data_IF_128947459999
#
_entry.id   IF_128947459999
#
_cell.length_a   1.000
_cell.length_b   1.000
_cell.length_c   1.000
_cell.angle_alpha   90.00
_cell.angle_beta   90.00
_cell.angle_gamma   90.00
#
_symmetry.space_group_name_H-M   'P 1'
#
loop_
_entity.id
_entity.type
_entity.pdbx_description
1 polymer ?
#
# COMPACT_ATOMS: atom_id res chain seq x y z
N UNK A 1 -10.37 6.83 9.01
CA UNK A 1 -10.14 7.05 7.63
C UNK A 1 -9.45 6.77 6.58
N UNK A 2 -9.55 5.93 5.62
CA UNK A 2 -8.55 5.12 4.71
C UNK A 2 -7.08 5.24 4.23
N UNK A 3 -6.04 5.01 4.68
CA UNK A 3 -4.84 5.08 4.00
C UNK A 3 -3.83 3.90 3.69
N UNK A 4 -3.58 3.92 3.13
CA UNK A 4 -2.80 2.65 2.57
C UNK A 4 -0.89 2.81 2.33
N UNK A 5 0.03 2.01 2.72
CA UNK A 5 0.79 1.49 2.52
C UNK A 5 1.67 0.33 1.89
N UNK A 6 2.49 0.99 0.50
CA UNK A 6 3.41 -0.22 -0.32
C UNK A 6 4.70 -0.68 0.53
N UNK A 7 4.72 -2.00 0.72
CA UNK A 7 6.11 -2.70 0.96
C UNK A 7 6.76 -3.89 0.07
N UNK A 8 7.20 -4.06 0.11
CA UNK A 8 7.67 -5.67 -0.37
C UNK A 8 7.80 -6.53 0.76
N UNK A 9 7.49 -6.34 1.82
CA UNK A 9 7.35 -7.21 3.12
C UNK A 9 6.13 -7.67 3.51
N UNK A 10 5.62 -9.05 3.39
CA UNK A 10 4.33 -9.69 3.65
C UNK A 10 3.95 -9.96 5.02
N UNK A 11 2.83 -9.80 5.80
CA UNK A 11 2.23 -10.43 6.77
C UNK A 11 2.69 -9.65 7.84
N UNK A 12 2.48 -8.18 7.66
CA UNK A 12 2.71 -7.27 8.71
C UNK A 12 1.41 -6.79 9.54
N UNK A 13 1.22 -6.75 10.53
CA UNK A 13 0.32 -6.55 11.83
C UNK A 13 0.34 -5.24 12.24
N UNK A 14 1.37 -4.44 12.04
CA UNK A 14 1.60 -3.27 12.80
C UNK A 14 2.56 -2.12 11.66
N UNK A 15 2.79 -1.38 11.62
CA UNK A 15 3.67 -0.37 10.95
C UNK A 15 4.15 0.28 11.32
N UNK A 16 5.37 -0.12 12.35
CA UNK A 16 6.25 0.95 12.88
C UNK A 16 6.80 2.33 12.57
N UNK A 17 7.15 3.01 13.08
CA UNK A 17 7.96 4.55 12.86
C UNK A 17 9.04 4.06 12.65
N UNK A 18 9.59 4.20 11.04
CA UNK A 18 11.45 4.42 11.28
C UNK A 18 11.85 5.66 10.51
N UNK A 19 12.88 5.52 11.78
CA UNK A 19 13.92 7.04 10.92
C UNK A 19 13.87 7.29 9.69
N UNK A 20 13.29 8.19 9.24
CA UNK A 20 13.22 8.93 8.24
C UNK A 20 13.94 9.71 7.60
N UNK A 21 14.84 10.43 6.53
CA UNK A 21 16.01 11.31 6.25
C UNK A 21 15.46 12.83 6.85
N UNK A 22 14.15 12.50 7.58
CA UNK A 22 13.68 14.31 8.15
C UNK A 22 13.89 14.19 9.31
N UNK A 23 14.88 12.98 10.05
CA UNK A 23 15.28 12.93 11.65
C UNK A 23 14.12 13.02 12.28
N UNK A 24 12.99 12.47 12.23
CA UNK A 24 11.60 12.04 12.65
C UNK A 24 11.68 10.48 12.12
N UNK A 25 11.16 10.09 13.46
CA UNK A 25 10.43 8.67 12.90
C UNK A 25 8.66 8.64 12.36
N UNK A 26 8.26 7.71 11.14
CA UNK A 26 7.70 8.40 10.55
C UNK A 26 6.87 6.43 10.05
N UNK A 27 5.70 6.39 10.34
CA UNK A 27 5.03 5.55 9.18
C UNK A 27 4.44 6.83 8.24
N UNK A 28 4.93 6.32 6.83
CA UNK A 28 4.05 6.60 5.70
C UNK A 28 3.44 5.79 4.91
N UNK A 29 2.27 6.85 4.83
CA UNK A 29 1.04 6.28 4.15
C UNK A 29 0.85 7.42 3.01
N UNK A 30 -0.06 6.90 2.22
CA UNK A 30 -0.84 7.17 1.39
C UNK A 30 -2.58 7.16 1.32
N UNK A 31 -3.51 8.60 0.66
CA UNK A 31 -4.33 8.41 0.64
C UNK A 31 -5.19 7.96 -1.10
N UNK A 32 -4.15 7.53 -1.69
CA UNK A 32 -4.17 6.90 -3.10
C UNK A 32 -3.93 5.42 -3.25
N UNK A 33 -4.23 4.26 -3.64
CA UNK A 33 -4.08 2.96 -3.22
C UNK A 33 -2.74 2.65 -4.73
N UNK A 34 -3.01 3.29 -5.81
CA UNK A 34 -2.25 3.56 -6.56
C UNK A 34 -0.66 3.54 -6.81
N UNK A 35 -0.44 4.98 -5.53
CA UNK A 35 1.03 5.63 -4.81
C UNK A 35 1.20 4.24 -4.05
N UNK A 36 0.04 3.53 -3.25
CA UNK A 36 0.82 2.45 -2.37
C UNK A 36 1.59 1.42 -3.49
N UNK A 37 0.98 1.20 -4.66
CA UNK A 37 1.89 0.14 -5.25
C UNK A 37 2.84 0.13 -5.56
N UNK A 38 3.35 1.66 -6.01
CA UNK A 38 4.65 2.22 -6.50
C UNK A 38 5.83 2.03 -5.19
N UNK A 39 5.31 2.18 -4.25
CA UNK A 39 6.32 1.81 -3.01
C UNK A 39 6.09 0.32 -2.68
N UNK A 40 5.39 -0.97 -3.09
CA UNK A 40 5.44 -2.24 -3.04
C UNK A 40 6.95 -2.54 -3.06
N UNK A 41 7.73 -2.00 -4.24
CA UNK A 41 9.35 -2.40 -4.38
C UNK A 41 10.18 -1.22 -3.54
N UNK A 42 11.07 -1.34 -3.22
CA UNK A 42 12.45 -0.93 -2.42
C UNK A 42 13.06 -0.11 -3.51
N UNK A 43 13.16 1.06 -3.88
CA UNK A 43 14.22 1.77 -5.33
C UNK A 43 14.63 3.10 -3.85
N UNK A 44 16.00 3.37 -5.24
CA UNK A 44 16.27 5.26 -4.37
C UNK A 44 15.51 6.09 -5.20
N UNK A 45 15.05 5.84 -6.45
CA UNK A 45 14.25 6.35 -7.17
C UNK A 45 12.87 6.16 -7.88
N UNK A 46 11.70 6.64 -7.33
CA UNK A 46 10.49 6.50 -7.88
C UNK A 46 9.82 7.23 -8.69
N UNK A 47 9.95 6.82 -9.73
CA UNK A 47 9.54 7.48 -10.77
C UNK A 47 8.31 7.47 -11.45
N UNK A 48 7.46 8.04 -10.55
CA UNK A 48 5.90 8.37 -10.86
C UNK A 48 5.75 10.05 -10.71
N UNK A 49 4.36 10.74 -11.32
CA UNK A 49 4.17 11.88 -11.17
C UNK A 49 2.78 11.87 -11.25
N UNK A 50 2.14 13.01 -11.23
CA UNK A 50 0.37 13.28 -11.83
C UNK A 50 0.18 13.62 -12.77
N UNK A 51 -0.58 13.48 -13.44
CA UNK A 51 -1.33 14.09 -14.45
C UNK A 51 -1.90 14.90 -14.26
N UNK A 52 -1.58 16.18 -15.00
CA UNK A 52 -2.23 17.79 -14.37
C UNK A 52 -3.80 17.82 -14.44
N UNK A 53 -4.42 17.26 -15.40
CA UNK A 53 -5.97 17.19 -15.71
C UNK A 53 -6.79 16.27 -14.82
N UNK A 54 -6.30 15.10 -14.39
CA UNK A 54 -6.93 14.12 -13.81
C UNK A 54 -6.13 14.13 -12.42
N UNK A 55 -5.27 14.42 -11.94
CA UNK A 55 -4.97 14.09 -11.10
C UNK A 55 -4.33 12.57 -10.84
N UNK A 56 -4.34 11.94 -11.79
CA UNK A 56 -4.49 10.31 -11.61
C UNK A 56 -2.57 10.05 -11.80
N UNK A 57 -2.74 8.82 -10.49
CA UNK A 57 -0.67 8.66 -10.65
C UNK A 57 -0.40 8.25 -12.00
N UNK A 58 0.95 8.71 -12.75
CA UNK A 58 1.45 7.90 -14.02
C UNK A 58 2.63 7.69 -12.82
N UNK A 59 2.96 6.42 -13.75
CA UNK A 59 4.81 5.79 -13.90
C UNK A 59 5.41 5.78 -15.63
N UNK A 60 6.21 6.66 -14.74
CA UNK A 60 7.07 7.16 -16.42
C UNK A 60 8.10 6.79 -16.27
N UNK A 61 8.25 5.72 -17.47
CA UNK A 61 10.07 4.74 -17.51
C UNK A 61 10.90 6.15 -17.64
N UNK A 62 11.79 6.46 -16.79
CA UNK A 62 13.24 7.08 -17.52
C UNK A 62 13.86 6.34 -18.26
N UNK A 63 14.20 5.23 -18.29
CA UNK A 63 14.75 4.26 -19.58
C UNK A 63 14.11 2.98 -19.58
N UNK A 64 14.24 2.27 -20.69
CA UNK A 64 13.67 1.21 -21.52
C UNK A 64 13.81 0.43 -20.36
N UNK A 65 12.12 -0.61 -20.53
CA UNK A 65 11.79 -1.78 -19.40
C UNK A 65 12.20 -1.51 -18.05
N UNK A 66 12.12 0.08 -17.01
CA UNK A 66 12.66 0.66 -15.73
C UNK A 66 11.06 -0.67 -15.38
N UNK A 67 9.93 -0.04 -15.57
CA UNK A 67 8.80 -0.90 -14.57
C UNK A 67 8.89 -2.46 -14.41
N UNK A 68 9.56 -3.12 -15.82
CA UNK A 68 10.15 -5.06 -15.57
C UNK A 68 11.19 -4.69 -15.05
N UNK A 69 12.47 -3.78 -14.61
CA UNK A 69 13.59 -4.25 -13.97
C UNK A 69 13.05 -3.88 -12.85
N UNK A 70 12.46 -2.69 -12.11
CA UNK A 70 12.23 -2.43 -11.02
C UNK A 70 10.83 -3.52 -10.47
N UNK A 71 10.14 -4.27 -10.86
CA UNK A 71 8.96 -5.05 -10.56
C UNK A 71 9.09 -6.55 -11.10
N UNK A 72 9.42 -6.90 -12.04
CA UNK A 72 9.77 -8.80 -12.77
C UNK A 72 10.52 -9.59 -11.50
N UNK A 73 9.87 -10.55 -11.52
CA UNK A 73 9.68 -11.65 -9.99
C UNK A 73 9.78 -10.82 -8.69
N UNK A 74 9.47 -9.90 -8.57
CA UNK A 74 9.22 -9.13 -7.00
C UNK A 74 7.96 -9.49 -7.32
N UNK A 75 7.46 -9.44 -5.62
CA UNK A 75 6.60 -9.79 -4.97
C UNK A 75 6.02 -8.53 -3.88
N UNK A 76 5.03 -7.48 -4.46
CA UNK A 76 4.63 -6.60 -3.57
C UNK A 76 3.53 -6.66 -2.27
N UNK A 77 3.26 -6.05 -1.57
CA UNK A 77 2.04 -5.53 -0.78
C UNK A 77 1.50 -4.42 -0.51
N UNK A 78 0.50 -3.76 -0.68
CA UNK A 78 -0.44 -2.64 -0.27
C UNK A 78 -1.25 -2.71 1.18
N UNK A 79 -0.95 -2.42 2.16
CA UNK A 79 -1.35 -2.42 3.48
C UNK A 79 -1.94 -1.19 3.48
N UNK A 80 -3.29 -1.68 3.94
CA UNK A 80 -4.44 -0.75 4.31
C UNK A 80 -4.47 -0.42 6.06
N UNK A 81 -4.92 0.58 6.53
CA UNK A 81 -5.00 1.26 7.45
C UNK A 81 -6.12 2.20 7.55
N UNK A 82 -6.73 2.22 9.08
CA UNK A 82 -7.51 3.40 9.54
C UNK A 82 -6.86 4.21 10.34
N UNK A 83 -6.84 5.43 10.16
CA UNK A 83 -6.10 7.18 10.97
C UNK A 83 -7.12 7.76 11.51
N UNK A 84 -7.13 8.55 11.90
CA UNK A 84 -8.22 9.70 12.43
C UNK A 84 -6.82 10.48 12.85
N UNK A 85 -5.81 10.05 12.88
CA UNK A 85 -4.65 11.39 13.39
C UNK A 85 -3.40 10.95 12.24
N UNK A 86 -3.84 12.06 11.12
CA UNK A 86 -3.05 11.67 9.92
C UNK A 86 -1.86 13.51 10.51
N UNK A 87 -0.44 13.44 10.13
CA UNK A 87 0.29 14.59 10.19
C UNK A 87 0.08 14.86 8.76
N UNK A 88 0.54 16.38 8.61
CA UNK A 88 0.81 16.69 7.22
C UNK A 88 2.03 15.96 6.88
N UNK A 89 2.46 15.34 5.58
CA UNK A 89 3.76 14.89 5.44
C UNK A 89 4.72 16.11 5.14
N UNK A 90 6.55 15.55 5.85
CA UNK A 90 7.34 16.76 5.51
C UNK A 90 7.43 16.40 3.50
N UNK A 91 7.13 15.44 2.68
CA UNK A 91 7.60 15.46 1.41
C UNK A 91 6.49 16.43 0.60
N UNK A 92 6.71 16.54 -0.63
CA UNK A 92 6.05 17.62 -1.92
C UNK A 92 4.56 16.61 -2.46
N UNK A 93 4.48 15.13 -1.75
CA UNK A 93 3.40 14.27 -2.44
C UNK A 93 2.55 14.98 -2.20
N UNK A 94 1.36 15.37 -1.88
CA UNK A 94 -0.20 15.44 -1.92
C UNK A 94 -1.02 14.83 -1.42
N UNK A 95 -0.88 13.81 -1.86
CA UNK A 95 -1.43 12.11 -1.07
C UNK A 95 -0.87 11.59 -0.29
N UNK A 96 0.38 11.91 0.12
CA UNK A 96 1.06 11.05 1.12
C UNK A 96 1.19 12.15 2.66
N UNK A 97 0.76 11.08 3.03
CA UNK A 97 0.67 11.16 5.19
C UNK A 97 1.54 10.46 5.59
N UNK A 98 1.64 10.96 7.13
CA UNK A 98 2.72 10.59 8.36
C UNK A 98 1.91 10.00 9.29
N UNK A 99 2.48 9.06 9.87
CA UNK A 99 2.24 9.06 11.31
C UNK A 99 3.13 8.98 12.55
N UNK A 100 3.07 9.15 13.71
CA UNK A 100 3.95 9.12 14.43
C UNK A 100 4.28 8.19 15.67
N UNK A 101 2.88 7.08 15.84
CA UNK A 101 3.15 6.03 15.95
C UNK A 101 3.17 4.70 15.54
N UNK A 102 2.71 3.76 16.21
CA UNK A 102 2.48 2.15 15.32
C UNK A 102 0.97 1.91 15.22
N UNK A 103 0.49 1.60 13.85
CA UNK A 103 -0.73 1.71 13.00
C UNK A 103 -0.95 0.40 12.70
N UNK A 104 -2.52 -0.11 13.06
CA UNK A 104 -2.59 -1.48 12.92
C UNK A 104 -3.38 -1.43 11.72
N UNK A 105 -2.53 -2.74 10.99
CA UNK A 105 -2.60 -3.12 9.66
C UNK A 105 -4.73 -3.75 9.01
N UNK A 106 -5.00 -2.87 8.45
CA UNK A 106 -6.52 -3.94 8.35
C UNK A 106 -6.52 -4.83 7.43
N UNK A 107 -6.34 -4.60 6.33
CA UNK A 107 -5.79 -5.44 5.24
C UNK A 107 -4.38 -5.67 4.68
N UNK A 108 -4.31 -6.58 3.52
CA UNK A 108 -2.97 -6.78 2.99
C UNK A 108 -3.74 -7.20 1.54
N UNK A 109 -3.15 -6.58 0.37
CA UNK A 109 -3.25 -6.97 -1.12
C UNK A 109 -1.64 -7.43 -1.00
N UNK A 110 -1.55 -8.45 -2.08
CA UNK A 110 -0.37 -8.99 -2.66
C UNK A 110 -0.50 -8.67 -3.81
N UNK A 111 0.67 -8.08 -4.85
CA UNK A 111 0.47 -8.23 -5.78
C UNK A 111 1.83 -8.11 -6.99
N UNK A 112 1.66 -9.07 -7.39
CA UNK A 112 2.82 -9.42 -8.40
C UNK A 112 2.88 -9.04 -9.82
N UNK A 113 3.66 -8.73 -10.22
CA UNK A 113 4.39 -8.25 -12.18
C UNK A 113 5.06 -8.97 -12.04
N UNK A 114 5.01 -9.27 -13.73
CA UNK A 114 5.72 -10.01 -14.63
C UNK A 114 5.85 -9.56 -15.78
N UNK A 115 7.05 -8.97 -16.54
CA UNK A 115 7.08 -8.71 -17.93
C UNK A 115 6.17 -7.54 -17.83
N UNK A 116 6.34 -6.37 -17.60
CA UNK A 116 5.64 -5.44 -17.49
C UNK A 116 3.88 -5.37 -17.00
N UNK A 117 3.14 -6.89 -16.51
CA UNK A 117 1.89 -6.97 -17.19
C UNK A 117 1.46 -7.70 -15.18
N UNK A 118 0.51 -6.92 -14.87
CA UNK A 118 0.36 -7.68 -13.00
C UNK A 118 -0.33 -9.11 -13.52
N UNK A 119 0.39 -10.16 -12.61
CA UNK A 119 0.15 -11.37 -13.43
C UNK A 119 -0.80 -12.45 -11.78
N UNK A 120 -1.14 -11.52 -10.27
CA UNK A 120 -1.36 -11.77 -9.71
C UNK A 120 -2.29 -10.41 -8.72
N UNK A 121 -3.38 -11.13 -8.27
CA UNK A 121 -3.78 -9.83 -7.26
C UNK A 121 -4.70 -10.36 -6.07
N UNK A 122 -3.86 -11.11 -5.06
CA UNK A 122 -4.52 -11.69 -3.82
C UNK A 122 -4.87 -10.34 -3.08
N UNK A 123 -6.06 -10.75 -2.63
CA UNK A 123 -6.42 -9.64 -1.39
C UNK A 123 -7.14 -9.84 -0.18
N UNK A 124 -5.97 -10.45 0.91
CA UNK A 124 -6.44 -10.35 2.24
C UNK A 124 -7.00 -9.53 3.03
N UNK A 125 -8.29 -9.80 3.97
CA UNK A 125 -9.04 -8.95 4.50
C UNK A 125 -8.76 -9.42 5.63
N UNK A 126 -8.01 -9.10 7.23
CA UNK A 126 -8.52 -9.13 8.25
C UNK A 126 -9.76 -8.83 9.06
N UNK A 127 -10.48 -10.10 9.07
CA UNK A 127 -11.47 -10.26 9.54
C UNK A 127 -11.83 -11.99 10.37
N UNK A 128 -11.46 -11.94 11.20
CA UNK A 128 -11.18 -13.34 11.97
C UNK A 128 -12.85 -13.86 12.64
N UNK A 129 -13.67 -13.30 11.80
CA UNK A 129 -15.41 -14.50 11.33
C UNK A 129 -16.62 -14.05 10.89
N UNK A 130 -16.86 -15.26 10.50
CA UNK A 130 -16.58 -16.31 9.55
C UNK A 130 -16.99 -15.84 8.16
N UNK A 131 -16.03 -16.35 7.03
CA UNK A 131 -16.25 -17.28 5.58
C UNK A 131 -15.82 -18.53 5.13
N UNK A 132 -16.47 -19.08 4.48
CA UNK A 132 -17.14 -20.04 4.68
C UNK A 132 -16.47 -21.88 4.56
N UNK A 133 -17.23 -22.35 6.03
CA UNK A 133 -16.55 -23.64 6.64
C UNK A 133 -15.13 -24.47 6.15
N UNK A 134 -15.03 -24.90 5.32
CA UNK A 134 -13.42 -25.47 5.45
C UNK A 134 -12.49 -24.27 4.16
N UNK A 135 -13.02 -22.76 3.77
CA UNK A 135 -12.74 -21.48 3.63
C UNK A 135 -13.47 -20.79 4.97
N UNK A 136 -14.48 -21.39 6.14
CA UNK A 136 -14.18 -21.25 7.58
C UNK A 136 -12.78 -22.19 7.79
N UNK A 137 -12.29 -22.76 7.52
CA UNK A 137 -11.14 -23.45 7.54
C UNK A 137 -9.80 -23.10 6.49
N UNK A 138 -10.51 -22.07 5.44
CA UNK A 138 -9.30 -21.81 4.42
C UNK A 138 -9.88 -19.90 4.08
N UNK A 139 -10.23 -19.07 5.10
CA UNK A 139 -11.64 -18.37 4.82
C UNK A 139 -10.90 -16.89 3.57
N UNK A 140 -11.09 -17.66 2.32
CA UNK A 140 -10.86 -16.32 1.45
C UNK A 140 -12.14 -15.66 1.27
N UNK A 141 -11.65 -14.06 0.62
CA UNK A 141 -12.90 -13.14 0.30
C UNK A 141 -13.38 -12.31 1.01
N UNK A 142 -13.83 -11.50 1.19
CA UNK A 142 -13.93 -10.15 2.07
C UNK A 142 -16.10 -11.09 2.64
N UNK A 143 -16.35 -10.49 3.65
CA UNK A 143 -17.65 -9.92 3.97
C UNK A 143 -17.48 -8.63 3.99
N UNK A 144 -18.50 -7.77 3.50
CA UNK A 144 -18.77 -6.61 2.61
C UNK A 144 -19.87 -5.82 2.95
N UNK A 145 -20.60 -5.01 3.77
CA UNK A 145 -19.80 -3.97 4.89
C UNK A 145 -21.68 -3.70 5.40
N UNK A 146 -21.47 -3.10 6.80
CA UNK A 146 -22.52 -2.47 6.66
C UNK A 146 -22.48 -0.64 7.80
N UNK A 147 -22.69 0.31 7.63
CA UNK A 147 -22.17 1.77 7.31
C UNK A 147 -22.10 1.74 8.29
N UNK A 148 -21.11 3.08 8.98
CA UNK A 148 -21.52 3.48 10.26
C UNK A 148 -20.06 3.29 11.28
N UNK A 149 -18.75 3.71 11.21
CA UNK A 149 -17.64 3.76 12.17
C UNK A 149 -18.41 4.93 13.48
N UNK A 150 -18.92 4.78 14.00
CA UNK A 150 -19.57 5.96 14.74
C UNK A 150 -18.35 5.91 15.83
#
# INVERSE_FOLDING_TARGET
MKYYHGSPASGLKVLKPFLSNHKKKYVYLTTNEVVALFYTVKTDWYTYGFDKETGLPVFTEYYKDELKDLYNNKVGYIYEVDSESISKNPTNISCAVVVEHDIQIYSETKINIKNDKIIEVDEYWGDDGPAPQWRMNKHIGRPIKKEGYK
#
